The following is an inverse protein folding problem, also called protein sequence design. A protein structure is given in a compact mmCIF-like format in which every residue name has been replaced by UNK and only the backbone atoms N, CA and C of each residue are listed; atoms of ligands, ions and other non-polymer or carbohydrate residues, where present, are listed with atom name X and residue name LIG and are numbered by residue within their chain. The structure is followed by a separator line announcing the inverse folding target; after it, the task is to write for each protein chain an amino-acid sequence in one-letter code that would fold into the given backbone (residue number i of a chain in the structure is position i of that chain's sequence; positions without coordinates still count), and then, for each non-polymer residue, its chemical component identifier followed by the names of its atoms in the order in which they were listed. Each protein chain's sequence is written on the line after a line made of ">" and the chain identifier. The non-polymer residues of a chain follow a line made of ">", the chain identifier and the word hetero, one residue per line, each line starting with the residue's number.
data_IF_845303415223
#
_entry.id   IF_845303415223
#
_cell.length_a   1.000
_cell.length_b   1.000
_cell.length_c   1.000
_cell.angle_alpha   90.00
_cell.angle_beta   90.00
_cell.angle_gamma   90.00
#
_symmetry.space_group_name_H-M   'P 1'
#
loop_
_entity.id
_entity.type
_entity.pdbx_description
1 polymer ?
#
# COMPACT_ATOMS: atom_id res chain seq x y z
N UNK A 1 -54.10 -14.81 30.59
CA UNK A 1 -54.07 -15.44 32.05
C UNK A 1 -52.37 -14.36 32.40
N UNK A 2 -52.52 -13.28 32.75
CA UNK A 2 -52.08 -13.20 34.22
C UNK A 2 -51.27 -14.15 34.74
N UNK A 3 -50.17 -13.61 35.90
CA UNK A 3 -49.69 -11.64 35.84
C UNK A 3 -48.41 -12.84 37.02
N UNK A 4 -47.79 -11.58 36.94
CA UNK A 4 -47.48 -10.81 38.03
C UNK A 4 -46.59 -11.65 39.33
N UNK A 5 -45.46 -11.05 39.42
CA UNK A 5 -44.89 -10.15 41.09
C UNK A 5 -43.26 -10.36 41.09
N UNK A 6 -42.55 -9.09 40.68
CA UNK A 6 -42.35 -8.07 41.81
C UNK A 6 -41.53 -9.03 42.88
N UNK A 7 -40.23 -8.48 42.73
CA UNK A 7 -39.80 -8.11 43.86
C UNK A 7 -38.26 -6.71 43.70
N UNK A 8 -38.18 -5.97 44.89
CA UNK A 8 -37.35 -4.62 45.08
C UNK A 8 -36.14 -4.33 46.06
N UNK A 9 -35.21 -3.89 45.54
CA UNK A 9 -33.62 -3.66 46.62
C UNK A 9 -33.19 -2.98 45.30
N UNK A 10 -32.71 -1.44 45.39
CA UNK A 10 -32.73 -0.31 46.44
C UNK A 10 -31.37 -0.44 46.71
N UNK A 11 -30.03 0.57 46.37
CA UNK A 11 -29.11 1.36 47.23
C UNK A 11 -28.97 2.19 46.65
N UNK A 12 -28.59 3.49 46.94
CA UNK A 12 -28.24 4.72 46.99
C UNK A 12 -27.13 5.26 47.11
N UNK A 13 -26.80 6.41 46.75
CA UNK A 13 -25.76 7.37 46.81
C UNK A 13 -24.47 7.17 45.96
N UNK A 14 -24.40 8.21 45.12
CA UNK A 14 -23.71 9.82 44.90
C UNK A 14 -21.82 9.97 45.24
N UNK A 15 -22.02 11.42 44.75
CA UNK A 15 -20.53 11.44 43.78
C UNK A 15 -19.67 11.92 44.45
N UNK A 16 -18.40 12.55 44.01
CA UNK A 16 -17.01 12.98 44.24
C UNK A 16 -16.14 14.18 42.95
N UNK A 17 -16.80 14.95 42.84
CA UNK A 17 -16.01 16.51 42.56
C UNK A 17 -14.39 16.53 42.62
N UNK A 18 -13.94 17.27 41.34
CA UNK A 18 -12.97 18.16 41.61
C UNK A 18 -12.40 18.56 40.48
N UNK A 19 -12.64 20.04 40.08
CA UNK A 19 -12.34 21.27 40.04
C UNK A 19 -10.99 21.48 38.94
N UNK A 20 -11.04 22.32 38.17
CA UNK A 20 -10.36 23.85 38.08
C UNK A 20 -10.95 25.25 37.60
N UNK A 21 -11.34 26.00 37.54
CA UNK A 21 -11.51 27.04 38.04
C UNK A 21 -10.79 28.08 36.23
N UNK A 22 -12.05 29.17 35.72
CA UNK A 22 -11.90 30.71 36.12
C UNK A 22 -11.57 31.38 35.65
N UNK A 23 -12.08 32.41 35.03
CA UNK A 23 -11.90 33.72 34.83
C UNK A 23 -12.97 34.35 33.52
N UNK A 24 -13.77 35.50 34.44
CA UNK A 24 -14.91 35.92 33.72
C UNK A 24 -14.32 37.55 33.24
N UNK A 25 -15.36 38.61 32.72
CA UNK A 25 -15.94 38.85 33.87
C UNK A 25 -17.14 39.44 33.05
N UNK A 26 -18.62 38.87 34.09
CA UNK A 26 -19.33 40.24 34.84
C UNK A 26 -20.46 40.98 33.83
N UNK A 27 -21.90 40.12 34.16
CA UNK A 27 -22.91 40.85 34.84
C UNK A 27 -23.94 40.04 34.43
N UNK A 28 -24.83 39.44 35.30
CA UNK A 28 -26.08 38.89 35.52
C UNK A 28 -26.85 40.21 35.75
N UNK A 29 -28.23 40.51 34.73
CA UNK A 29 -29.14 40.73 35.49
C UNK A 29 -30.28 40.34 36.02
N UNK A 30 -30.89 39.65 36.70
CA UNK A 30 -32.07 38.79 37.15
C UNK A 30 -33.39 39.45 36.44
N UNK A 31 -34.10 39.02 36.33
CA UNK A 31 -35.48 38.91 35.73
C UNK A 31 -36.42 37.66 36.01
N UNK A 32 -37.45 37.91 36.90
CA UNK A 32 -38.10 37.21 37.34
C UNK A 32 -38.87 35.87 36.88
N UNK A 33 -38.89 34.58 37.09
CA UNK A 33 -39.69 33.64 36.66
C UNK A 33 -40.62 33.66 36.83
N UNK A 34 -41.53 34.22 35.71
CA UNK A 34 -43.16 34.41 35.68
C UNK A 34 -43.65 32.68 35.42
N UNK A 35 -43.86 31.63 36.24
CA UNK A 35 -44.70 30.85 35.49
C UNK A 35 -45.72 30.75 34.69
N UNK A 36 -45.58 30.74 33.34
CA UNK A 36 -46.52 30.56 32.21
C UNK A 36 -46.89 29.22 31.54
N UNK A 37 -47.88 28.95 31.90
CA UNK A 37 -48.19 27.48 31.58
C UNK A 37 -47.79 27.27 30.13
N UNK A 38 -47.18 26.18 29.96
CA UNK A 38 -47.08 25.32 28.54
C UNK A 38 -48.24 25.46 27.72
N UNK A 39 -48.43 26.58 26.71
CA UNK A 39 -49.49 26.23 25.36
C UNK A 39 -48.60 26.58 24.33
N UNK A 40 -48.23 25.76 23.83
CA UNK A 40 -47.06 25.02 22.82
C UNK A 40 -48.32 25.87 21.57
N UNK A 41 -48.75 26.49 20.96
CA UNK A 41 -49.53 27.05 20.07
C UNK A 41 -48.24 26.61 18.72
N UNK A 42 -49.10 25.96 17.91
CA UNK A 42 -48.21 25.44 17.03
C UNK A 42 -48.09 26.23 15.40
N UNK A 43 -47.93 27.88 15.84
CA UNK A 43 -47.45 28.71 14.75
C UNK A 43 -46.93 27.89 13.58
N UNK A 44 -47.63 27.48 13.08
CA UNK A 44 -47.81 27.52 11.80
C UNK A 44 -47.49 29.02 10.84
N UNK A 45 -45.81 28.83 10.55
CA UNK A 45 -45.52 30.11 9.74
C UNK A 45 -45.80 30.12 8.66
N UNK A 46 -46.81 31.39 8.40
CA UNK A 46 -47.09 31.36 7.06
C UNK A 46 -46.20 31.49 5.92
N UNK A 47 -46.05 30.92 4.89
CA UNK A 47 -45.17 31.37 4.05
C UNK A 47 -45.63 33.07 3.42
N UNK A 48 -44.11 33.75 3.69
CA UNK A 48 -43.98 34.69 2.94
C UNK A 48 -45.12 35.10 1.75
N UNK A 49 -45.79 36.24 1.57
CA UNK A 49 -46.16 36.20 0.33
C UNK A 49 -45.02 36.79 -0.71
N UNK A 50 -44.97 36.56 -1.98
CA UNK A 50 -44.07 36.77 -2.81
C UNK A 50 -44.43 38.16 -3.04
N UNK A 51 -43.03 38.94 -2.85
CA UNK A 51 -42.65 40.39 -2.55
C UNK A 51 -42.50 40.50 -3.91
N UNK A 52 -43.12 41.19 -5.01
CA UNK A 52 -42.23 41.04 -6.61
C UNK A 52 -41.32 42.42 -6.66
N UNK A 53 -41.21 42.98 -5.41
CA UNK A 53 -40.07 44.21 -4.87
C UNK A 53 -38.83 43.96 -3.73
N UNK A 54 -39.04 42.54 -3.61
CA UNK A 54 -38.06 41.80 -2.24
C UNK A 54 -36.45 41.89 -3.18
N UNK A 55 -35.83 42.48 -3.43
CA UNK A 55 -34.64 42.69 -4.11
C UNK A 55 -34.06 42.41 -2.82
N UNK A 56 -33.48 40.96 -3.00
CA UNK A 56 -32.86 40.11 -1.80
C UNK A 56 -31.34 41.01 -1.72
N UNK A 57 -30.39 40.18 -1.01
CA UNK A 57 -29.07 41.39 -0.83
C UNK A 57 -28.53 40.81 -2.14
N UNK A 58 -28.98 41.40 -3.11
CA UNK A 58 -28.15 41.75 -4.56
C UNK A 58 -27.05 42.69 -4.12
N UNK A 59 -26.79 43.94 -3.89
CA UNK A 59 -25.99 44.94 -3.34
C UNK A 59 -24.74 44.70 -4.09
N UNK A 60 -23.93 43.35 -3.48
CA UNK A 60 -22.39 43.19 -3.05
C UNK A 60 -22.21 42.10 -3.76
N UNK A 61 -22.44 41.00 -4.92
CA UNK A 61 -22.02 40.47 -5.72
C UNK A 61 -21.19 40.64 -6.60
N UNK A 62 -19.81 40.82 -6.35
CA UNK A 62 -18.63 41.39 -7.03
C UNK A 62 -18.82 39.80 -7.88
N UNK A 63 -18.56 39.55 -9.18
CA UNK A 63 -18.90 38.55 -9.97
C UNK A 63 -17.76 37.81 -10.19
N UNK A 64 -17.68 36.18 -8.45
CA UNK A 64 -16.37 35.82 -8.17
C UNK A 64 -16.37 34.94 -9.58
N UNK A 65 -17.09 34.61 -10.58
CA UNK A 65 -17.51 33.83 -11.80
C UNK A 65 -16.08 33.90 -12.72
N UNK A 66 -15.78 35.30 -12.96
CA UNK A 66 -14.70 35.77 -13.78
C UNK A 66 -13.05 35.61 -12.98
N UNK A 67 -13.07 35.53 -11.20
CA UNK A 67 -11.55 35.29 -11.14
C UNK A 67 -11.75 33.82 -11.40
N UNK A 68 -12.64 32.86 -10.59
CA UNK A 68 -12.81 31.54 -10.66
C UNK A 68 -12.65 31.17 -12.18
N UNK A 69 -13.07 31.75 -13.30
CA UNK A 69 -12.74 31.29 -14.50
C UNK A 69 -11.25 31.43 -15.20
N UNK A 70 -10.49 32.55 -14.68
CA UNK A 70 -9.59 32.58 -14.86
C UNK A 70 -8.33 31.67 -14.36
N UNK A 71 -8.89 31.36 -12.78
CA UNK A 71 -7.97 30.61 -12.21
C UNK A 71 -8.49 28.60 -12.48
N UNK A 72 -9.88 28.64 -13.42
CA UNK A 72 -9.91 27.49 -13.78
C UNK A 72 -9.14 27.35 -15.43
N UNK A 73 -9.07 28.25 -16.40
CA UNK A 73 -8.20 28.19 -17.44
C UNK A 73 -6.75 28.11 -16.89
N UNK A 74 -6.75 28.80 -16.23
CA UNK A 74 -4.90 28.47 -15.70
C UNK A 74 -4.54 26.48 -15.58
N UNK A 75 -5.45 26.49 -14.50
CA UNK A 75 -5.40 25.06 -14.39
C UNK A 75 -4.90 24.14 -15.36
N UNK A 76 -6.30 24.48 -16.15
CA UNK A 76 -5.98 23.86 -17.45
C UNK A 76 -4.97 23.37 -18.46
N UNK A 77 -4.11 25.02 -18.18
CA UNK A 77 -3.22 25.38 -19.08
C UNK A 77 -2.42 24.42 -18.60
N UNK A 78 -2.00 24.78 -17.22
CA UNK A 78 -0.98 24.08 -16.45
C UNK A 78 -0.99 22.42 -16.60
N UNK A 79 -2.00 21.79 -16.89
CA UNK A 79 -2.13 19.98 -17.17
C UNK A 79 -2.15 20.13 -18.09
N UNK A 80 -1.88 20.70 -19.31
CA UNK A 80 -1.64 20.40 -20.51
C UNK A 80 -0.46 20.30 -21.07
N UNK A 81 0.58 21.37 -20.26
CA UNK A 81 1.65 21.42 -20.36
C UNK A 81 2.33 20.54 -19.42
N UNK A 82 1.72 20.25 -18.00
CA UNK A 82 2.19 18.69 -17.67
C UNK A 82 2.32 17.40 -18.68
N UNK A 83 0.69 17.41 -19.29
CA UNK A 83 0.59 16.53 -20.26
C UNK A 83 1.78 16.33 -21.65
N UNK A 84 2.13 17.35 -21.95
CA UNK A 84 3.07 17.47 -23.34
C UNK A 84 4.43 17.06 -22.68
N UNK A 85 4.75 17.26 -21.73
CA UNK A 85 5.85 16.86 -20.74
C UNK A 85 6.24 15.63 -20.46
N UNK A 86 4.80 15.10 -19.92
CA UNK A 86 5.19 13.39 -19.65
C UNK A 86 5.11 12.74 -21.28
N UNK A 87 4.34 13.07 -22.34
CA UNK A 87 4.45 12.41 -23.25
C UNK A 87 5.75 12.88 -24.00
N UNK A 88 6.45 13.91 -23.82
CA UNK A 88 8.41 14.01 -24.40
C UNK A 88 9.12 13.41 -23.19
N UNK A 89 9.11 13.61 -21.99
CA UNK A 89 9.61 12.86 -21.26
C UNK A 89 9.73 11.11 -20.70
N UNK A 90 7.98 11.00 -20.95
CA UNK A 90 7.69 9.99 -20.09
C UNK A 90 8.24 8.39 -20.90
N UNK A 91 8.90 7.38 -20.30
CA UNK A 91 9.82 6.18 -20.75
C UNK A 91 8.33 5.37 -20.02
N UNK A 92 7.52 4.91 -21.05
CA UNK A 92 7.10 3.36 -21.12
C UNK A 92 7.60 1.88 -20.36
N UNK A 93 8.44 1.57 -20.21
CA UNK A 93 9.67 0.70 -19.66
C UNK A 93 9.68 0.78 -18.60
N UNK A 94 9.34 2.10 -17.59
CA UNK A 94 9.40 1.82 -15.98
C UNK A 94 8.11 1.51 -15.61
N UNK A 95 7.11 1.52 -16.72
CA UNK A 95 5.91 0.55 -16.23
C UNK A 95 5.98 -1.09 -16.68
N UNK A 96 6.33 -1.65 -17.62
CA UNK A 96 6.51 -2.72 -18.25
C UNK A 96 7.58 -3.08 -17.51
N UNK A 97 8.88 -3.27 -17.21
CA UNK A 97 10.14 -3.55 -17.17
C UNK A 97 10.23 -3.41 -15.26
N UNK A 98 10.48 -5.13 -14.76
CA UNK A 98 10.68 -5.08 -13.44
C UNK A 98 12.21 -4.36 -13.24
N UNK A 99 12.88 -3.82 -12.34
CA UNK A 99 14.10 -3.01 -11.77
C UNK A 99 14.60 -4.03 -10.82
N UNK A 100 16.32 -4.66 -11.21
CA UNK A 100 16.58 -5.12 -9.86
C UNK A 100 16.91 -3.85 -8.86
N UNK A 101 17.48 -3.80 -7.53
CA UNK A 101 18.03 -3.26 -6.61
C UNK A 101 18.65 -1.75 -7.02
N UNK A 102 19.87 -2.48 -8.23
CA UNK A 102 20.59 -1.19 -8.64
C UNK A 102 19.58 0.13 -9.43
N UNK A 103 18.50 -0.43 -9.71
CA UNK A 103 17.93 0.25 -10.50
C UNK A 103 17.81 0.07 -12.24
N UNK A 104 18.87 -1.13 -12.77
CA UNK A 104 18.60 -1.25 -13.70
C UNK A 104 17.29 -2.35 -14.30
N UNK A 105 16.72 -2.13 -15.46
CA UNK A 105 15.95 -2.76 -16.19
C UNK A 105 16.27 -4.46 -16.08
N UNK A 106 15.23 -5.72 -16.15
CA UNK A 106 15.57 -7.01 -16.45
C UNK A 106 14.74 -7.40 -18.00
N UNK A 107 15.49 -7.63 -18.39
CA UNK A 107 15.83 -7.91 -20.53
C UNK A 107 16.11 -6.89 -21.07
N UNK A 108 16.84 -5.78 -20.62
CA UNK A 108 17.10 -4.90 -21.27
C UNK A 108 18.42 -4.23 -20.95
N UNK A 109 19.15 -3.97 -22.31
CA UNK A 109 20.64 -3.35 -21.95
C UNK A 109 21.48 -4.71 -21.42
N UNK A 110 21.84 -4.21 -20.33
CA UNK A 110 23.28 -5.30 -20.22
C UNK A 110 22.47 -6.50 -19.18
N UNK A 111 21.19 -6.11 -18.84
CA UNK A 111 20.43 -7.75 -18.20
C UNK A 111 19.80 -8.41 -19.44
N UNK A 112 20.20 -8.16 -20.79
CA UNK A 112 19.15 -8.94 -21.69
C UNK A 112 18.32 -10.23 -21.70
N UNK A 113 19.66 -11.25 -21.29
CA UNK A 113 19.79 -12.84 -20.88
C UNK A 113 18.51 -12.90 -19.92
N UNK A 114 18.43 -12.22 -18.91
CA UNK A 114 17.65 -12.15 -17.58
C UNK A 114 16.25 -11.18 -17.27
N UNK A 115 15.83 -11.65 -18.14
CA UNK A 115 14.40 -11.15 -18.33
C UNK A 115 13.65 -11.07 -17.36
N UNK A 116 13.64 -11.53 -16.12
CA UNK A 116 13.14 -11.73 -14.95
C UNK A 116 13.59 -11.43 -13.82
N UNK A 117 12.81 -11.22 -12.39
CA UNK A 117 13.16 -10.27 -11.41
C UNK A 117 12.91 -11.58 -10.30
N UNK A 118 13.10 -12.39 -9.41
CA UNK A 118 13.38 -12.51 -8.35
C UNK A 118 13.39 -11.95 -6.77
N UNK A 119 12.89 -11.80 -5.83
CA UNK A 119 13.13 -11.34 -4.76
C UNK A 119 13.68 -12.16 -3.77
N UNK A 120 15.08 -11.59 -3.11
CA UNK A 120 15.76 -12.56 -2.82
C UNK A 120 14.94 -13.45 -1.37
N UNK A 121 14.58 -12.39 -0.22
CA UNK A 121 13.70 -12.81 0.54
C UNK A 121 12.23 -12.40 0.88
N UNK A 122 11.34 -13.53 0.11
CA UNK A 122 10.44 -12.97 -0.34
C UNK A 122 9.47 -13.02 1.11
N UNK A 123 9.88 -13.77 2.34
CA UNK A 123 9.47 -13.18 3.47
C UNK A 123 9.12 -12.05 3.92
N UNK A 124 10.26 -11.26 3.89
CA UNK A 124 10.57 -9.45 4.18
C UNK A 124 8.81 -9.27 3.40
N UNK A 125 8.37 -9.48 2.76
CA UNK A 125 7.03 -8.76 1.94
C UNK A 125 5.99 -9.19 2.69
N UNK A 126 5.94 -10.03 3.84
CA UNK A 126 4.61 -10.94 4.37
C UNK A 126 4.68 -10.07 5.57
N UNK A 127 5.14 -8.51 5.70
CA UNK A 127 5.32 -7.46 6.89
C UNK A 127 4.20 -6.56 6.90
N UNK A 128 3.41 -7.26 7.37
CA UNK A 128 1.60 -6.96 7.46
C UNK A 128 1.95 -5.93 8.79
N UNK A 129 2.83 -6.02 9.62
CA UNK A 129 2.70 -5.24 11.17
C UNK A 129 3.33 -3.97 11.00
N UNK A 130 3.87 -3.34 9.89
CA UNK A 130 4.21 -2.03 10.42
C UNK A 130 3.23 -1.02 9.38
N UNK A 131 1.83 -0.99 9.40
CA UNK A 131 0.99 -0.07 8.56
C UNK A 131 1.36 1.49 8.42
N UNK A 132 2.76 1.37 8.98
CA UNK A 132 3.85 3.30 8.87
C UNK A 132 4.49 2.74 7.34
N UNK A 133 4.92 1.51 7.09
CA UNK A 133 6.04 0.98 6.37
C UNK A 133 5.12 0.95 5.09
N UNK A 134 4.06 0.61 5.23
CA UNK A 134 2.48 0.17 3.76
C UNK A 134 2.64 2.01 3.13
N UNK A 135 1.88 2.47 4.01
CA UNK A 135 1.67 4.04 3.95
C UNK A 135 3.28 5.12 3.57
N UNK A 136 4.14 4.61 3.79
CA UNK A 136 5.13 5.32 3.52
C UNK A 136 6.59 5.01 2.28
N UNK A 137 6.45 3.71 2.08
CA UNK A 137 6.81 3.16 1.32
C UNK A 137 6.30 2.46 -0.39
N UNK A 138 5.22 2.91 -0.37
CA UNK A 138 4.53 2.56 -1.40
C UNK A 138 4.49 0.27 -1.44
N UNK A 139 3.88 0.29 -1.91
CA UNK A 139 3.31 -1.22 -2.26
C UNK A 139 4.99 -2.25 -3.03
N UNK A 140 6.55 -1.84 -2.02
CA UNK A 140 7.40 -2.09 -2.45
C UNK A 140 8.12 -2.52 -0.72
N UNK A 141 7.73 -3.99 -1.69
CA UNK A 141 8.82 -4.94 -0.48
C UNK A 141 10.61 -4.57 -0.27
N UNK A 142 11.06 -4.39 1.35
CA UNK A 142 12.58 -4.15 1.31
C UNK A 142 12.94 -4.93 1.37
N UNK A 143 13.33 -6.04 0.29
CA UNK A 143 13.90 -7.00 0.16
C UNK A 143 14.82 -6.58 -1.70
N UNK A 144 16.56 -6.96 -1.90
CA UNK A 144 16.64 -7.00 -3.13
C UNK A 144 16.12 -7.80 -4.00
N UNK A 145 16.08 -6.69 -5.04
CA UNK A 145 15.60 -7.80 -6.51
C UNK A 145 16.32 -7.84 -6.96
N UNK A 146 16.58 -9.01 -7.71
CA UNK A 146 17.89 -9.57 -8.64
C UNK A 146 17.32 -9.96 -10.00
N UNK A 147 17.64 -9.81 -10.94
CA UNK A 147 17.81 -10.19 -12.06
C UNK A 147 18.13 -11.61 -13.05
N UNK A 148 16.80 -12.14 -13.31
CA UNK A 148 17.49 -13.91 -13.10
C UNK A 148 16.91 -14.17 -14.65
N UNK A 149 17.70 -15.37 -15.26
CA UNK A 149 17.35 -16.16 -16.65
C UNK A 149 16.01 -16.94 -16.69
N UNK A 150 15.62 -17.63 -15.08
CA UNK A 150 14.78 -18.46 -15.34
C UNK A 150 13.93 -18.74 -13.77
N UNK A 151 12.97 -18.61 -14.18
CA UNK A 151 12.52 -19.08 -12.19
C UNK A 151 12.41 -20.15 -11.61
N UNK A 152 13.23 -20.33 -10.46
CA UNK A 152 13.51 -21.48 -9.82
C UNK A 152 12.62 -22.64 -10.33
N UNK A 153 12.43 -23.65 -10.51
CA UNK A 153 11.66 -24.82 -10.50
C UNK A 153 11.40 -25.69 -9.42
N UNK A 154 12.74 -25.82 -8.47
CA UNK A 154 12.38 -27.05 -7.25
C UNK A 154 12.75 -26.30 -6.08
N UNK A 155 12.82 -26.73 -4.79
CA UNK A 155 12.61 -25.89 -3.74
C UNK A 155 14.52 -26.51 -3.55
N UNK A 156 14.73 -25.50 -3.26
CA UNK A 156 16.57 -24.93 -3.05
C UNK A 156 16.40 -24.20 -1.47
N UNK A 157 17.24 -24.69 -0.65
CA UNK A 157 17.84 -23.77 0.50
C UNK A 157 19.36 -23.96 1.04
N UNK A 158 19.62 -23.25 1.85
CA UNK A 158 20.98 -23.09 1.76
C UNK A 158 21.73 -24.29 3.09
N UNK A 159 22.54 -24.69 3.29
CA UNK A 159 22.38 -26.27 4.07
C UNK A 159 23.47 -25.83 4.90
N UNK A 160 23.06 -26.35 6.45
CA UNK A 160 24.00 -25.69 7.73
C UNK A 160 25.87 -25.64 7.33
N UNK A 161 25.91 -26.67 6.39
CA UNK A 161 27.34 -26.91 5.83
C UNK A 161 28.27 -25.57 5.31
N UNK A 162 26.80 -24.54 4.74
CA UNK A 162 27.62 -23.36 4.16
C UNK A 162 27.96 -22.31 5.07
N UNK A 163 27.53 -22.37 6.48
CA UNK A 163 27.75 -21.58 7.06
C UNK A 163 29.00 -22.05 8.10
N UNK A 164 29.98 -23.25 7.58
CA UNK A 164 31.01 -23.10 8.10
C UNK A 164 32.19 -22.47 7.58
N UNK A 165 33.44 -21.72 8.51
CA UNK A 165 34.04 -20.38 7.98
C UNK A 165 34.94 -21.20 6.84
N UNK A 166 35.58 -22.47 6.58
CA UNK A 166 35.91 -22.80 5.38
C UNK A 166 35.40 -23.35 4.03
N UNK A 167 33.57 -23.12 4.36
CA UNK A 167 32.93 -23.38 3.19
C UNK A 167 32.84 -22.17 1.77
N UNK A 168 33.05 -22.80 0.63
CA UNK A 168 33.46 -21.90 -0.29
C UNK A 168 32.07 -21.64 -0.69
N UNK A 169 31.51 -20.40 -0.84
CA UNK A 169 30.19 -19.79 -1.37
C UNK A 169 29.77 -20.44 -2.68
N UNK A 170 30.69 -20.76 -3.73
CA UNK A 170 30.71 -20.88 -4.99
C UNK A 170 29.92 -22.45 -5.07
N UNK A 171 30.05 -23.10 -3.90
CA UNK A 171 29.73 -24.89 -4.20
C UNK A 171 27.75 -24.65 -3.43
N UNK A 172 27.64 -24.41 -2.67
CA UNK A 172 26.20 -23.50 -1.93
C UNK A 172 25.30 -22.88 -2.68
N UNK A 173 26.27 -21.69 -3.39
CA UNK A 173 25.53 -20.81 -4.36
C UNK A 173 24.97 -21.18 -5.33
N UNK A 174 24.22 -20.61 -6.10
CA UNK A 174 23.78 -20.68 -7.69
C UNK A 174 23.96 -19.06 -8.51
N UNK A 175 25.22 -18.55 -9.03
CA UNK A 175 25.58 -17.51 -9.56
C UNK A 175 24.20 -16.90 -10.50
N UNK A 176 23.84 -17.91 -10.73
CA UNK A 176 22.39 -17.16 -11.60
C UNK A 176 21.25 -16.68 -11.23
N UNK A 177 21.34 -16.93 -9.59
CA UNK A 177 20.33 -16.39 -8.89
C UNK A 177 20.78 -15.45 -7.65
N UNK A 178 21.91 -14.81 -7.91
CA UNK A 178 22.64 -13.89 -7.12
C UNK A 178 22.82 -12.68 -7.65
N UNK A 179 23.08 -11.05 -7.56
CA UNK A 179 23.05 -10.19 -7.50
C UNK A 179 24.81 -9.98 -8.47
N UNK A 180 24.74 -9.63 -9.55
CA UNK A 180 25.79 -9.40 -10.59
C UNK A 180 26.83 -8.49 -10.32
N UNK A 181 26.86 -7.69 -9.01
CA UNK A 181 27.78 -7.16 -8.09
C UNK A 181 28.77 -8.09 -7.41
N UNK A 182 28.43 -9.34 -7.51
CA UNK A 182 28.60 -10.27 -6.62
C UNK A 182 29.50 -11.63 -7.71
N UNK A 183 30.54 -12.16 -7.71
CA UNK A 183 31.18 -13.18 -8.32
C UNK A 183 31.29 -14.47 -7.09
N UNK A 184 31.10 -15.23 -7.59
CA UNK A 184 31.49 -16.48 -6.43
C UNK A 184 32.53 -17.05 -6.77
N UNK A 185 32.81 -17.03 -7.49
CA UNK A 185 34.70 -17.66 -8.10
C UNK A 185 35.67 -17.07 -7.47
N UNK A 186 35.73 -15.85 -7.32
CA UNK A 186 36.54 -14.64 -7.08
C UNK A 186 36.40 -13.89 -5.46
N UNK A 187 35.59 -14.14 -5.08
CA UNK A 187 34.55 -13.81 -3.75
C UNK A 187 35.80 -13.84 -2.57
N UNK A 188 35.99 -12.60 -1.80
CA UNK A 188 36.71 -13.06 -0.27
C UNK A 188 35.58 -12.92 0.64
N UNK A 189 34.30 -12.56 0.44
CA UNK A 189 32.99 -12.65 1.35
C UNK A 189 32.80 -14.18 1.72
N UNK A 190 32.21 -14.13 2.81
CA UNK A 190 31.92 -15.14 3.44
C UNK A 190 30.23 -15.40 2.95
N UNK A 191 30.21 -16.58 3.46
CA UNK A 191 28.15 -16.76 3.36
C UNK A 191 27.31 -15.81 3.76
N UNK A 192 27.50 -15.67 5.37
CA UNK A 192 27.31 -15.06 6.28
C UNK A 192 27.04 -13.22 5.99
N UNK A 193 27.94 -12.73 5.13
CA UNK A 193 28.38 -11.29 4.50
C UNK A 193 26.60 -11.45 3.27
N UNK A 194 27.37 -12.31 2.64
CA UNK A 194 25.92 -12.51 1.25
C UNK A 194 24.57 -12.12 1.46
N UNK A 195 24.99 -12.83 3.03
CA UNK A 195 23.22 -12.91 3.04
C UNK A 195 22.89 -12.45 3.53
N UNK A 196 23.61 -11.23 4.45
CA UNK A 196 23.63 -10.36 5.48
C UNK A 196 23.34 -9.33 4.55
N UNK A 197 24.28 -8.72 2.89
CA UNK A 197 23.78 -7.79 2.20
C UNK A 197 22.88 -8.33 0.91
N UNK A 198 21.99 -9.66 1.49
CA UNK A 198 20.94 -10.01 0.26
C UNK A 198 21.40 -10.20 -0.98
N UNK A 199 22.43 -10.48 -1.05
CA UNK A 199 23.34 -10.26 -2.79
C UNK A 199 22.98 -11.79 -3.30
N UNK A 200 22.34 -12.73 -2.16
CA UNK A 200 21.89 -14.28 -3.30
C UNK A 200 20.56 -14.76 -2.14
N UNK A 201 19.80 -15.60 -2.34
CA UNK A 201 18.78 -16.09 -1.76
C UNK A 201 19.30 -16.57 -1.04
N UNK A 202 19.09 -16.97 0.70
CA UNK A 202 19.21 -18.06 1.42
C UNK A 202 18.17 -19.54 1.05
N UNK A 203 16.89 -19.55 0.45
CA UNK A 203 16.48 -20.26 -0.31
C UNK A 203 15.39 -19.89 -1.62
N UNK A 204 15.48 -21.31 -2.52
CA UNK A 204 14.53 -21.07 -3.80
C UNK A 204 13.12 -21.62 -3.38
N UNK A 205 12.43 -21.16 -4.03
CA UNK A 205 10.75 -21.97 -4.35
C UNK A 205 10.43 -21.76 -5.88
N UNK A 206 9.90 -23.05 -5.89
CA UNK A 206 9.07 -23.57 -7.46
C UNK A 206 8.36 -22.53 -7.64
N UNK A 207 8.47 -21.03 -9.13
CA UNK A 207 7.59 -20.23 -9.03
C UNK A 207 7.59 -20.40 -10.69
N UNK A 208 6.39 -19.62 -11.15
CA UNK A 208 6.23 -19.05 -12.16
C UNK A 208 6.39 -17.88 -12.68
N UNK A 209 6.80 -17.73 -14.14
CA UNK A 209 7.01 -15.97 -14.25
C UNK A 209 5.26 -15.30 -14.34
N UNK A 210 4.83 -14.30 -14.00
CA UNK A 210 4.19 -13.27 -14.03
C UNK A 210 4.65 -11.84 -14.42
N UNK A 211 3.86 -11.01 -15.32
CA UNK A 211 4.83 -9.50 -15.60
C UNK A 211 6.17 -9.14 -15.16
N UNK A 212 6.83 -9.89 -15.91
CA UNK A 212 8.41 -10.61 -15.74
C UNK A 212 9.04 -10.56 -14.17
N UNK A 213 8.03 -11.01 -13.31
CA UNK A 213 8.62 -11.40 -11.76
C UNK A 213 8.43 -12.73 -11.69
N UNK A 214 9.17 -13.56 -10.47
CA UNK A 214 8.68 -14.93 -10.52
C UNK A 214 8.06 -14.96 -8.91
N UNK A 215 7.03 -15.39 -9.23
CA UNK A 215 5.98 -15.95 -7.97
C UNK A 215 5.88 -16.98 -7.67
N UNK A 216 6.03 -17.53 -6.28
CA UNK A 216 5.94 -18.97 -6.26
C UNK A 216 4.67 -19.39 -6.58
N UNK A 217 4.86 -20.82 -7.00
CA UNK A 217 3.49 -21.68 -7.26
C UNK A 217 2.72 -22.09 -6.14
N UNK A 218 1.32 -21.67 -5.76
CA UNK A 218 0.82 -22.43 -5.04
C UNK A 218 0.65 -23.51 -5.17
N UNK A 219 0.32 -24.36 -6.04
CA UNK A 219 0.43 -25.47 -6.68
C UNK A 219 1.99 -26.51 -5.89
N UNK A 220 2.55 -25.51 -6.07
CA UNK A 220 4.09 -26.36 -6.07
C UNK A 220 4.52 -26.14 -4.41
N UNK A 221 3.80 -25.04 -4.33
CA UNK A 221 3.87 -25.20 -2.57
C UNK A 221 3.35 -25.94 -1.46
N UNK A 222 2.33 -26.23 -1.78
CA UNK A 222 1.54 -27.29 -1.29
C UNK A 222 1.98 -28.90 -1.11
N UNK A 223 3.07 -29.26 -2.09
CA UNK A 223 3.91 -30.66 -2.64
C UNK A 223 5.49 -29.91 -1.69
N UNK A 224 5.34 -28.96 -1.15
CA UNK A 224 6.93 -28.91 -0.36
C UNK A 224 7.26 -29.79 0.65
N UNK A 225 8.66 -30.14 0.73
CA UNK A 225 9.45 -31.58 0.94
C UNK A 225 8.49 -31.34 2.76
N UNK A 226 8.73 -31.96 3.52
CA UNK A 226 8.96 -32.45 5.01
C UNK A 226 10.49 -31.83 5.26
N UNK A 227 10.83 -31.65 4.49
CA UNK A 227 12.52 -31.18 5.59
C UNK A 227 12.75 -29.30 4.63
N UNK A 228 12.27 -29.15 4.27
CA UNK A 228 11.88 -27.93 4.11
C UNK A 228 11.03 -26.48 4.94
N UNK A 229 12.48 -26.59 6.27
CA UNK A 229 11.91 -25.53 7.56
C UNK A 229 12.54 -24.88 7.06
N UNK A 230 12.45 -23.30 7.34
CA UNK A 230 13.03 -22.08 7.35
C UNK A 230 13.52 -22.00 8.37
N UNK A 231 14.69 -21.13 8.98
CA UNK A 231 15.32 -20.64 10.29
C UNK A 231 14.18 -19.69 11.02
N UNK A 232 13.81 -20.43 11.68
CA UNK A 232 12.66 -19.45 12.97
C UNK A 232 11.30 -19.86 12.67
N UNK A 233 11.31 -21.35 12.15
CA UNK A 233 9.66 -21.73 11.76
C UNK A 233 9.71 -23.29 12.51
N UNK A 234 8.79 -23.76 13.09
CA UNK A 234 8.26 -24.72 13.61
C UNK A 234 7.66 -25.96 12.65
N UNK A 235 7.03 -25.51 11.79
CA UNK A 235 6.88 -26.55 10.23
C UNK A 235 7.05 -26.17 9.25
N UNK A 236 7.05 -27.11 8.31
CA UNK A 236 6.64 -26.87 7.00
C UNK A 236 5.59 -25.62 6.33
N UNK A 237 4.66 -26.38 7.04
CA UNK A 237 3.15 -26.05 6.79
C UNK A 237 2.95 -24.55 7.59
N UNK A 238 3.44 -24.01 8.98
CA UNK A 238 3.90 -22.17 8.80
C UNK A 238 5.07 -22.11 8.12
N UNK A 239 5.83 -22.47 7.59
CA UNK A 239 6.62 -22.13 6.16
C UNK A 239 5.82 -21.54 4.69
N UNK A 240 5.39 -22.22 4.90
CA UNK A 240 4.37 -22.37 3.21
C UNK A 240 3.03 -21.76 3.33
N UNK A 241 2.71 -21.15 4.52
CA UNK A 241 1.33 -20.17 4.53
C UNK A 241 2.10 -18.79 4.99
N UNK A 242 3.30 -18.94 5.59
CA UNK A 242 4.25 -17.32 5.51
C UNK A 242 4.48 -17.04 4.31
N UNK A 243 5.15 -18.15 3.30
CA UNK A 243 5.05 -17.40 2.00
C UNK A 243 3.81 -17.37 1.22
N UNK A 244 2.78 -17.64 1.84
CA UNK A 244 1.20 -17.72 1.08
C UNK A 244 1.20 -16.31 1.34
N UNK A 245 1.06 -15.98 2.56
CA UNK A 245 1.14 -14.46 3.41
C UNK A 245 1.94 -13.24 2.58
N UNK A 246 3.44 -13.74 1.80
CA UNK A 246 3.78 -12.83 1.37
C UNK A 246 3.48 -12.68 -0.03
N UNK A 247 3.52 -13.27 -0.73
CA UNK A 247 2.70 -13.63 -1.78
C UNK A 247 1.37 -13.09 -2.01
N UNK A 248 0.38 -13.13 -1.59
CA UNK A 248 -0.82 -12.10 -0.95
C UNK A 248 -0.79 -10.86 -1.33
N UNK A 249 0.41 -10.18 -0.34
CA UNK A 249 0.98 -9.11 -0.18
C UNK A 249 1.61 -8.47 -1.47
N UNK A 250 2.27 -9.22 -2.66
CA UNK A 250 2.99 -8.89 -3.49
C UNK A 250 2.18 -8.58 -4.78
N UNK A 251 0.91 -9.25 -4.85
CA UNK A 251 0.19 -9.68 -6.00
C UNK A 251 -0.97 -8.54 -5.88
N UNK A 252 -1.23 -8.60 -4.42
CA UNK A 252 -1.98 -7.79 -4.34
C UNK A 252 -1.49 -6.00 -4.78
N UNK A 253 -0.74 -5.92 -4.92
CA UNK A 253 0.22 -4.24 -5.52
C UNK A 253 0.53 -4.25 -6.51
N UNK A 254 1.02 -5.64 -7.14
CA UNK A 254 1.12 -6.19 -8.87
C UNK A 254 -0.78 -6.18 -9.38
N UNK A 255 -1.24 -6.59 -9.17
CA UNK A 255 -2.59 -6.04 -9.70
C UNK A 255 -3.23 -4.90 -9.52
N UNK A 256 -3.18 -4.05 -9.06
CA UNK A 256 -3.34 -2.41 -9.03
C UNK A 256 -2.48 -1.86 -9.61
N UNK A 257 -1.68 -2.06 -9.70
CA UNK A 257 -0.24 -1.54 -10.88
C UNK A 257 -0.52 -2.05 -12.75
N UNK A 258 -1.13 -3.58 -12.67
CA UNK A 258 -1.71 -3.78 -13.71
C UNK A 258 -3.08 -3.86 -14.13
N UNK A 259 -3.85 -3.48 -13.55
CA UNK A 259 -5.49 -2.61 -13.57
C UNK A 259 -4.66 -1.37 -13.82
N UNK A 260 -4.01 -0.83 -14.02
CA UNK A 260 -3.31 0.86 -14.31
C UNK A 260 -3.11 1.01 -15.67
N UNK A 261 -2.02 -0.45 -15.96
CA UNK A 261 -1.10 -0.48 -17.03
C UNK A 261 -2.51 -0.73 -18.02
N UNK A 262 -3.36 -2.13 -17.94
CA UNK A 262 -4.25 -1.63 -18.85
C UNK A 262 -5.21 -0.67 -18.98
N UNK A 263 -5.94 0.13 -18.38
CA UNK A 263 -6.46 1.19 -18.15
C UNK A 263 -5.60 1.83 -19.48
N UNK A 264 -4.61 2.37 -18.82
CA UNK A 264 -3.48 3.41 -19.53
C UNK A 264 -3.47 2.19 -21.31
N UNK A 265 -3.20 1.20 -21.10
CA UNK A 265 -3.43 1.11 -22.87
C UNK A 265 -4.69 1.08 -23.56
N UNK A 266 -6.13 0.49 -22.73
CA UNK A 266 -7.34 1.05 -23.29
C UNK A 266 -7.36 2.53 -23.48
N UNK A 267 -6.77 3.37 -22.99
CA UNK A 267 -7.15 4.88 -23.51
C UNK A 267 -5.96 5.67 -24.42
N UNK A 268 -4.87 4.88 -24.40
CA UNK A 268 -3.71 4.28 -25.46
C UNK A 268 -4.41 4.22 -26.84
N UNK A 269 -4.85 3.23 -26.48
CA UNK A 269 -5.27 2.59 -27.84
C UNK A 269 -6.63 3.29 -28.77
N UNK A 270 -7.42 3.74 -28.08
CA UNK A 270 -8.78 4.64 -28.17
C UNK A 270 -8.32 6.30 -28.19
N UNK A 271 -7.17 6.67 -27.90
CA UNK A 271 -6.84 8.34 -27.84
C UNK A 271 -6.88 8.86 -29.19
N UNK A 272 -6.82 7.92 -30.48
CA UNK A 272 -7.01 8.08 -31.63
C UNK A 272 -8.84 8.46 -31.81
N UNK A 273 -9.44 8.07 -31.62
CA UNK A 273 -10.96 7.52 -31.88
C UNK A 273 -11.57 9.14 -30.52
N UNK A 274 -10.83 9.52 -29.55
CA UNK A 274 -11.27 10.49 -28.73
C UNK A 274 -11.11 11.64 -29.06
N UNK A 275 -9.74 11.68 -30.08
CA UNK A 275 -9.34 13.20 -30.56
C UNK A 275 -9.94 13.74 -31.60
N UNK A 276 -10.82 12.83 -32.56
CA UNK A 276 -11.39 12.96 -33.68
C UNK A 276 -12.83 13.39 -33.14
#
# INVERSE_FOLDING_TARGET
>A
MFGLNKAKLGLERKPVRDHFQSNGPFLRRQVMKMKGTSKRAEEKGYAAPYDPFFSGPVRKRSCTDLICCILFLAVIAGYMVMGVLAWLFGDPRHVLFPRNSTGMFCGVGMNRDQPRMIYVDILKCATTTKVMAAALAGVQCPTTQVCVPKCPSHFWMLSAAAYDPDANPKDFFHQQYCDHSLNLTTTTWTVQEILDAELCPSFLVPSKSALGRCLPSLHALNSAPSNFTLPGMASVNETVNSIRGAMGSLISGFNRKAIGVRIFEDFASSWYWILL
#
